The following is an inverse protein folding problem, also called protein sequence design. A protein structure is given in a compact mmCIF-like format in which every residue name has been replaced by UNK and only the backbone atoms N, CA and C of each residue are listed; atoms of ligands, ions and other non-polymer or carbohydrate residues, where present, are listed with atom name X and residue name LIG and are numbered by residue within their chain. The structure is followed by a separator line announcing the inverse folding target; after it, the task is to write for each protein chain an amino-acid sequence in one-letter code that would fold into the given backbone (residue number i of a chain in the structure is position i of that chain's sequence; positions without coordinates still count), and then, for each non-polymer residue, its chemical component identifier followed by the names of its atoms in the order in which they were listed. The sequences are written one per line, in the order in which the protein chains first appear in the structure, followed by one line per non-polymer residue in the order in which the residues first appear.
data_IF_040973168137
#
_entry.id   IF_040973168137
#
_cell.length_a   1.000
_cell.length_b   1.000
_cell.length_c   1.000
_cell.angle_alpha   90.00
_cell.angle_beta   90.00
_cell.angle_gamma   90.00
#
_symmetry.space_group_name_H-M   'P 1'
#
loop_
_entity.id
_entity.type
_entity.pdbx_description
1 polymer ?
#
# COMPACT_ATOMS: atom_id res chain seq x y z
N UNK A 1 28.17 14.42 -24.21
CA UNK A 1 27.75 12.93 -23.50
C UNK A 1 26.30 13.61 -22.92
N UNK A 2 25.07 13.60 -23.50
CA UNK A 2 23.67 13.93 -22.76
C UNK A 2 23.86 13.30 -21.81
N UNK A 3 23.35 14.02 -20.98
CA UNK A 3 22.90 13.65 -19.14
C UNK A 3 21.89 12.43 -19.93
N UNK A 4 22.17 11.17 -20.07
CA UNK A 4 21.25 9.78 -20.22
C UNK A 4 20.79 9.48 -18.66
N UNK A 5 19.10 10.03 -18.93
CA UNK A 5 18.76 9.44 -17.57
C UNK A 5 18.95 7.60 -17.73
N UNK A 6 19.50 7.54 -16.43
CA UNK A 6 19.32 6.12 -16.35
C UNK A 6 19.22 5.25 -14.89
N UNK A 7 18.25 4.72 -15.04
CA UNK A 7 17.56 4.02 -13.93
C UNK A 7 17.65 2.73 -13.80
N UNK A 8 17.57 1.61 -12.40
CA UNK A 8 17.69 0.36 -12.44
C UNK A 8 16.29 -0.40 -13.00
N UNK A 9 16.10 -0.70 -13.39
CA UNK A 9 14.82 -1.70 -13.67
C UNK A 9 14.52 -2.62 -12.30
N UNK A 10 15.50 -3.35 -12.35
CA UNK A 10 15.51 -4.47 -10.96
C UNK A 10 15.45 -3.56 -10.06
N UNK A 11 15.79 -3.11 -9.31
CA UNK A 11 15.62 -2.30 -8.19
C UNK A 11 14.38 -1.27 -7.93
N UNK A 12 13.59 -0.67 -9.11
CA UNK A 12 12.33 -0.71 -9.30
C UNK A 12 11.43 -1.42 -8.88
N UNK A 13 11.43 -2.45 -9.77
CA UNK A 13 10.47 -3.89 -9.91
C UNK A 13 10.53 -4.42 -8.68
N UNK A 14 11.73 -4.71 -8.05
CA UNK A 14 11.91 -5.36 -6.60
C UNK A 14 11.14 -4.26 -5.46
N UNK A 15 11.25 -2.58 -5.38
CA UNK A 15 10.72 -2.12 -4.56
C UNK A 15 8.90 -1.99 -5.12
N UNK A 16 8.52 -1.96 -6.11
CA UNK A 16 7.35 -2.22 -6.61
C UNK A 16 6.75 -3.34 -5.92
N UNK A 17 7.82 -4.62 -5.86
CA UNK A 17 6.70 -6.04 -5.27
C UNK A 17 6.72 -6.23 -3.92
N UNK A 18 8.05 -5.28 -2.95
CA UNK A 18 8.31 -4.83 -1.76
C UNK A 18 7.01 -4.29 -1.04
N UNK A 19 7.06 -3.07 -1.59
CA UNK A 19 5.67 -2.12 -1.16
C UNK A 19 4.23 -3.03 -1.30
N UNK A 20 3.89 -3.47 -2.56
CA UNK A 20 2.98 -4.70 -2.90
C UNK A 20 2.80 -5.67 -1.82
N UNK A 21 4.22 -6.44 -1.17
CA UNK A 21 3.82 -7.20 -0.04
C UNK A 21 3.93 -6.63 1.50
N UNK A 22 4.15 -5.50 1.40
CA UNK A 22 3.40 -4.49 2.69
C UNK A 22 2.40 -3.93 2.97
N UNK A 23 1.71 -3.85 1.59
CA UNK A 23 0.46 -3.56 1.52
C UNK A 23 -0.14 -4.98 2.29
N UNK A 24 -0.15 -6.05 1.64
CA UNK A 24 -0.42 -7.04 2.53
C UNK A 24 -0.57 -7.39 3.60
N UNK A 25 0.80 -7.05 4.34
CA UNK A 25 1.05 -7.30 5.50
C UNK A 25 0.03 -6.06 6.56
N UNK A 26 0.18 -5.13 6.12
CA UNK A 26 -0.94 -4.02 6.59
C UNK A 26 -2.00 -4.67 7.20
N UNK A 27 -3.18 -5.11 5.33
CA UNK A 27 -3.77 -5.85 5.87
C UNK A 27 -4.30 -7.52 7.00
N UNK A 28 -3.03 -7.68 7.45
CA UNK A 28 -2.86 -8.68 8.51
C UNK A 28 -2.78 -7.42 9.94
N UNK A 29 -2.26 -6.14 9.54
CA UNK A 29 -2.75 -5.70 11.19
C UNK A 29 -4.47 -5.26 11.02
N UNK A 30 -5.20 -5.10 9.82
CA UNK A 30 -6.12 -4.65 10.05
C UNK A 30 -7.12 -5.33 10.65
N UNK A 31 -6.81 -7.02 10.03
CA UNK A 31 -7.76 -8.12 10.44
C UNK A 31 -7.38 -8.35 11.91
N UNK A 32 -6.16 -8.37 12.58
CA UNK A 32 -5.94 -8.31 13.72
C UNK A 32 -6.45 -7.41 14.53
N UNK A 33 -6.59 -5.99 14.26
CA UNK A 33 -6.94 -4.92 15.03
C UNK A 33 -8.18 -4.83 14.92
N UNK A 34 -8.84 -5.30 14.15
CA UNK A 34 -10.50 -5.78 13.72
C UNK A 34 -11.21 -6.40 14.85
N UNK A 35 -10.30 -7.61 15.24
CA UNK A 35 -10.67 -8.74 15.91
C UNK A 35 -10.73 -8.34 17.75
N UNK A 36 -8.92 -8.19 17.44
CA UNK A 36 -8.75 -7.25 19.13
C UNK A 36 -9.62 -6.32 19.56
N UNK A 37 -10.19 -5.51 18.85
CA UNK A 37 -11.34 -4.53 19.13
C UNK A 37 -12.57 -4.83 19.00
N UNK A 38 -13.36 -5.52 18.79
CA UNK A 38 -14.17 -6.43 18.24
C UNK A 38 -14.61 -7.15 19.75
N UNK A 39 -13.49 -7.87 20.00
CA UNK A 39 -13.34 -8.67 21.65
C UNK A 39 -13.25 -7.79 22.50
N UNK A 40 -12.77 -6.96 22.92
CA UNK A 40 -13.01 -5.40 23.64
C UNK A 40 -14.10 -4.99 23.96
N UNK A 41 -15.32 -4.75 22.76
CA UNK A 41 -16.48 -4.50 22.77
C UNK A 41 -17.20 -4.61 24.23
N UNK A 42 -17.17 -5.71 24.92
CA UNK A 42 -18.12 -5.86 26.14
C UNK A 42 -17.98 -5.41 27.27
N UNK A 43 -16.45 -5.07 27.31
CA UNK A 43 -15.77 -4.10 28.19
C UNK A 43 -16.62 -2.30 28.26
N UNK A 44 -16.56 -2.10 27.20
CA UNK A 44 -17.47 -0.53 27.19
C UNK A 44 -18.92 -1.01 27.21
N UNK A 45 -19.41 -1.49 27.35
CA UNK A 45 -20.90 -1.88 27.23
C UNK A 45 -21.69 -1.37 28.40
N UNK A 46 -22.28 -0.22 28.25
CA UNK A 46 -22.85 0.94 28.59
C UNK A 46 -22.48 1.65 29.04
N UNK A 47 -21.09 2.22 29.51
CA UNK A 47 -20.39 3.56 29.41
C UNK A 47 -19.33 3.25 28.67
N UNK A 48 -19.20 4.60 27.49
CA UNK A 48 -18.31 4.48 26.84
C UNK A 48 -18.12 3.77 25.45
N UNK A 49 -19.18 2.82 25.30
CA UNK A 49 -19.09 1.86 24.26
C UNK A 49 -19.35 2.92 22.76
N UNK A 50 -20.28 4.03 22.82
CA UNK A 50 -19.67 4.57 21.72
C UNK A 50 -18.43 5.19 21.46
N UNK A 51 -17.98 6.05 21.96
CA UNK A 51 -16.20 6.71 22.11
C UNK A 51 -15.65 5.44 21.26
N UNK A 52 -15.65 4.42 21.76
CA UNK A 52 -14.82 2.78 21.41
C UNK A 52 -15.24 2.70 20.29
N UNK A 53 -16.57 2.41 19.86
CA UNK A 53 -17.06 2.44 18.88
C UNK A 53 -16.24 3.26 17.30
N UNK A 54 -16.90 4.51 17.84
CA UNK A 54 -16.02 5.73 16.97
C UNK A 54 -14.59 5.73 16.80
N UNK A 55 -13.91 5.12 17.98
CA UNK A 55 -12.12 5.20 17.31
C UNK A 55 -12.20 3.97 16.77
N UNK A 56 -12.99 2.56 17.10
CA UNK A 56 -12.51 1.75 16.45
C UNK A 56 -13.06 1.36 15.24
N UNK A 57 -13.97 2.46 14.23
CA UNK A 57 -14.62 2.42 13.10
C UNK A 57 -13.31 3.73 12.70
N UNK A 58 -12.76 4.56 13.46
CA UNK A 58 -12.05 6.09 12.59
C UNK A 58 -10.29 4.71 12.47
N UNK A 59 -10.16 3.95 13.34
CA UNK A 59 -8.55 3.49 13.37
C UNK A 59 -8.83 2.55 12.09
N UNK A 60 -10.15 1.19 11.78
CA UNK A 60 -10.31 0.87 11.28
C UNK A 60 -10.13 1.30 9.59
N UNK A 61 -10.75 2.13 9.44
CA UNK A 61 -10.78 3.13 8.49
C UNK A 61 -9.34 3.82 7.88
N UNK A 62 -8.74 4.39 8.94
CA UNK A 62 -7.23 5.00 8.71
C UNK A 62 -6.16 3.63 8.19
N UNK A 63 -6.85 1.92 9.01
CA UNK A 63 -5.89 1.27 8.46
C UNK A 63 -6.31 0.55 6.55
N UNK A 64 -7.38 0.82 6.49
CA UNK A 64 -7.91 0.11 5.33
C UNK A 64 -7.44 1.26 4.35
N UNK A 65 -7.26 2.55 4.38
CA UNK A 65 -6.93 3.68 3.22
C UNK A 65 -5.39 3.29 3.08
N UNK A 66 -4.40 2.99 4.42
CA UNK A 66 -3.24 2.93 4.57
C UNK A 66 -2.86 1.85 3.11
N UNK A 67 -3.58 0.56 3.65
CA UNK A 67 -3.79 -0.20 2.83
C UNK A 67 -3.67 -0.26 1.39
N UNK A 68 -4.69 0.21 0.76
CA UNK A 68 -5.20 1.31 -0.33
C UNK A 68 -4.04 1.83 -0.91
N UNK A 69 -3.51 3.14 -0.60
CA UNK A 69 -2.49 3.95 -0.74
C UNK A 69 -1.07 3.14 -0.96
N UNK A 70 -0.98 2.34 0.13
CA UNK A 70 0.44 1.21 -0.23
C UNK A 70 0.31 0.39 -1.04
N UNK A 71 -0.88 -0.34 -1.45
CA UNK A 71 -0.88 -1.31 -2.85
C UNK A 71 -1.16 -0.59 -3.88
N UNK A 72 -1.78 0.41 -4.06
CA UNK A 72 -1.72 1.35 -4.98
C UNK A 72 -0.47 1.89 -5.81
N UNK A 73 0.45 2.27 -4.66
CA UNK A 73 1.69 3.02 -4.93
C UNK A 73 2.51 1.70 -5.07
N UNK A 74 2.80 0.72 -4.85
CA UNK A 74 3.33 -0.59 -5.84
C UNK A 74 3.08 -0.82 -7.41
N UNK A 75 1.45 -0.72 -7.18
CA UNK A 75 1.17 -0.61 -8.73
C UNK A 75 1.16 0.09 -9.49
N UNK A 76 1.03 1.42 -9.10
CA UNK A 76 1.98 2.68 -10.17
C UNK A 76 3.09 2.62 -10.37
N UNK A 77 4.10 2.03 -8.83
CA UNK A 77 5.60 2.11 -9.40
C UNK A 77 5.97 1.09 -10.63
N UNK A 78 5.29 0.38 -10.46
CA UNK A 78 5.44 -1.32 -11.96
C UNK A 78 4.66 -0.52 -12.88
N UNK A 79 4.07 0.05 -13.33
CA UNK A 79 3.09 0.91 -13.97
C UNK A 79 4.21 2.03 -14.74
N UNK A 80 4.91 2.57 -13.99
CA UNK A 80 5.15 3.43 -14.32
C UNK A 80 6.80 3.05 -14.85
N UNK A 81 7.44 1.78 -14.73
CA UNK A 81 8.72 1.01 -14.85
C UNK A 81 8.15 0.29 -15.74
N UNK A 82 7.13 -0.44 -16.27
CA UNK A 82 6.82 -1.11 -17.42
C UNK A 82 6.81 -0.05 -18.88
N UNK A 83 5.86 0.97 -18.62
CA UNK A 83 6.13 2.35 -19.50
C UNK A 83 7.26 2.64 -20.11
N UNK A 84 8.25 2.68 -18.71
CA UNK A 84 9.67 3.48 -18.98
C UNK A 84 10.72 2.58 -19.88
N UNK A 85 10.55 1.23 -19.82
CA UNK A 85 10.95 -0.25 -20.56
C UNK A 85 10.36 -0.14 -21.30
N UNK A 86 9.38 0.12 -21.86
CA UNK A 86 8.16 0.26 -23.33
C UNK A 86 8.48 1.53 -23.93
N UNK A 87 9.34 2.60 -23.71
CA UNK A 87 9.62 3.29 -24.00
C UNK A 87 11.26 3.68 -24.41
N UNK A 88 11.94 3.34 -24.07
CA UNK A 88 13.10 2.93 -24.23
C UNK A 88 13.36 1.71 -25.28
N UNK A 89 12.78 0.25 -25.52
CA UNK A 89 12.52 -0.14 -26.56
C UNK A 89 12.11 0.48 -27.80
N UNK A 90 11.18 1.42 -27.70
CA UNK A 90 10.12 2.12 -28.99
C UNK A 90 11.51 2.91 -29.46
N UNK A 91 11.96 3.64 -28.59
CA UNK A 91 13.25 4.32 -28.98
C UNK A 91 14.16 3.57 -29.49
N UNK A 92 14.71 2.53 -29.18
CA UNK A 92 15.96 2.26 -29.56
C UNK A 92 15.67 1.40 -31.12
N UNK A 93 14.10 0.91 -31.16
CA UNK A 93 14.11 0.80 -32.90
C UNK A 93 13.75 1.75 -33.66
N UNK A 94 13.86 3.33 -33.56
CA UNK A 94 13.74 4.25 -34.31
C UNK A 94 15.37 4.61 -34.85
N UNK A 95 16.38 4.01 -34.40
CA UNK A 95 17.89 4.45 -34.77
C UNK A 95 18.49 3.27 -35.21
#
# INVERSE_FOLDING_TARGET
MSDQITYNPGAVSDFASDVGSRAGQLHMIYEDTASKTNALQEFFAGHGAQGFFDAQAQMLSGLQGLIETVGQHGTTTGHVLDNAIGTDQAIAGLF
#
